data_IF_990352862576
#
_entry.id   IF_990352862576
#
_cell.length_a   1.000
_cell.length_b   1.000
_cell.length_c   1.000
_cell.angle_alpha   90.00
_cell.angle_beta   90.00
_cell.angle_gamma   90.00
#
_symmetry.space_group_name_H-M   'P 1'
#
loop_
_entity.id
_entity.type
_entity.pdbx_description
1 polymer ?
#
# COMPACT_ATOMS: atom_id res chain seq x y z
N UNK A 1 9.60 -17.27 3.07
CA UNK A 1 9.56 -15.51 3.19
C UNK A 1 9.12 -14.71 2.30
N UNK A 2 8.14 -14.47 2.47
CA UNK A 2 6.93 -13.70 1.35
C UNK A 2 7.81 -12.44 0.27
N UNK A 3 8.11 -12.67 -0.57
CA UNK A 3 8.74 -11.85 -1.59
C UNK A 3 7.60 -11.83 -2.99
N UNK A 4 6.99 -10.51 -3.27
CA UNK A 4 6.08 -10.21 -4.81
C UNK A 4 6.57 -8.97 -4.86
N UNK A 5 6.32 -8.85 -5.97
CA UNK A 5 6.34 -7.37 -7.02
C UNK A 5 4.78 -6.86 -6.56
N UNK A 6 4.57 -5.75 -6.70
CA UNK A 6 3.30 -4.81 -6.48
C UNK A 6 2.11 -5.32 -7.24
N UNK A 7 2.81 -5.27 -8.56
CA UNK A 7 1.78 -6.07 -9.52
C UNK A 7 1.37 -7.49 -10.07
N UNK A 8 1.97 -7.83 -9.45
CA UNK A 8 1.74 -9.92 -9.14
C UNK A 8 0.93 -9.82 -7.87
N UNK A 9 0.72 -8.74 -6.90
CA UNK A 9 -0.03 -8.81 -5.77
C UNK A 9 -1.61 -8.14 -6.54
N UNK A 10 -1.54 -7.00 -7.17
CA UNK A 10 -2.62 -7.14 -7.31
C UNK A 10 -3.24 -7.49 -8.79
N UNK A 11 -2.70 -8.49 -9.38
CA UNK A 11 -2.89 -9.65 -10.23
C UNK A 11 -4.05 -10.65 -9.17
N UNK A 12 -3.16 -11.06 -7.99
CA UNK A 12 -3.48 -12.31 -7.28
C UNK A 12 -4.81 -11.75 -6.44
N UNK A 13 -5.38 -10.41 -6.43
CA UNK A 13 -6.49 -10.35 -5.63
C UNK A 13 -7.20 -9.38 -6.59
N UNK A 14 -6.99 -9.53 -7.54
CA UNK A 14 -8.23 -8.92 -9.01
C UNK A 14 -8.46 -7.01 -8.71
N UNK A 15 -7.30 -6.42 -8.19
CA UNK A 15 -7.00 -4.84 -8.11
C UNK A 15 -6.60 -4.80 -8.84
N UNK A 16 -6.89 -3.31 -9.58
CA UNK A 16 -6.43 -2.43 -10.57
C UNK A 16 -5.08 -1.42 -9.98
N UNK A 17 -4.36 -1.67 -10.95
CA UNK A 17 -2.87 -0.87 -10.16
C UNK A 17 -3.28 0.49 -10.71
N UNK A 18 -3.39 1.78 -9.70
CA UNK A 18 -3.20 2.73 -9.89
C UNK A 18 -2.23 3.49 -10.24
N UNK A 19 -1.01 3.00 -9.18
CA UNK A 19 0.44 3.65 -8.85
C UNK A 19 1.34 3.08 -9.01
N UNK A 20 1.91 2.69 -10.02
CA UNK A 20 3.33 1.82 -10.09
C UNK A 20 4.55 2.65 -10.18
N UNK A 21 5.29 2.36 -9.24
CA UNK A 21 6.99 3.60 -9.97
C UNK A 21 7.54 2.56 -11.17
N UNK A 22 8.41 2.84 -11.84
CA UNK A 22 9.16 2.40 -12.32
C UNK A 22 10.03 0.84 -12.03
N UNK A 23 10.81 0.99 -11.23
CA UNK A 23 11.48 0.18 -10.24
C UNK A 23 10.80 0.14 -9.08
N UNK A 24 9.58 -1.06 -8.67
CA UNK A 24 8.88 -1.12 -7.77
C UNK A 24 9.92 -1.88 -6.28
N UNK A 25 9.51 -0.97 -5.40
CA UNK A 25 10.08 -2.06 -4.01
C UNK A 25 9.16 -3.19 -4.55
N UNK A 26 9.86 -4.64 -3.50
CA UNK A 26 9.73 -5.91 -3.33
C UNK A 26 8.38 -5.67 -1.50
N UNK A 27 7.05 -6.21 -2.21
CA UNK A 27 6.51 -6.40 -0.80
C UNK A 27 7.17 -7.57 0.18
N UNK A 28 7.57 -7.99 1.11
CA UNK A 28 7.94 -8.50 2.02
C UNK A 28 7.35 -9.05 3.16
N UNK A 29 6.29 -8.68 3.29
CA UNK A 29 5.54 -8.90 4.58
C UNK A 29 4.16 -7.96 4.08
N UNK A 30 3.09 -8.11 5.53
CA UNK A 30 1.34 -7.62 5.01
C UNK A 30 1.43 -7.39 6.38
N UNK A 31 0.76 -5.97 6.24
CA UNK A 31 0.17 -5.84 7.81
C UNK A 31 -1.31 -4.92 7.55
N UNK A 32 -2.35 -4.52 8.00
CA UNK A 32 -3.54 -4.54 8.31
C UNK A 32 -3.95 -2.86 9.10
N UNK A 33 -2.87 -3.01 9.62
CA UNK A 33 -2.48 -1.82 11.17
C UNK A 33 -1.38 -1.23 10.65
N UNK A 34 -2.19 -0.16 10.23
CA UNK A 34 -1.11 0.79 9.73
C UNK A 34 0.38 1.48 11.11
N UNK A 35 0.13 0.87 12.49
CA UNK A 35 0.83 1.23 13.19
C UNK A 35 1.97 -0.41 13.37
N UNK A 36 1.81 -1.44 12.65
CA UNK A 36 2.15 -2.31 12.52
C UNK A 36 3.31 -2.10 11.08
N UNK A 37 2.77 -1.51 10.61
CA UNK A 37 3.92 -1.56 8.91
C UNK A 37 5.17 -1.42 9.06
N UNK A 38 6.06 -2.11 8.73
CA UNK A 38 7.46 -2.23 8.35
C UNK A 38 7.70 -2.11 6.97
N UNK A 39 9.30 -1.41 7.28
CA UNK A 39 9.85 -1.58 5.86
C UNK A 39 9.25 -2.64 4.57
N UNK A 40 9.18 -2.07 3.46
CA UNK A 40 8.42 -3.36 2.79
C UNK A 40 7.47 -4.14 2.43
N UNK A 41 6.55 -3.57 3.48
CA UNK A 41 4.97 -4.40 4.02
C UNK A 41 4.23 -3.79 2.58
N UNK A 42 3.38 -4.62 2.41
CA UNK A 42 2.27 -4.18 2.20
C UNK A 42 1.10 -4.13 2.91
N UNK A 43 0.24 -2.57 2.76
CA UNK A 43 -0.95 -1.86 4.02
C UNK A 43 -2.03 -2.31 3.24
N UNK A 44 -3.04 -3.23 4.04
CA UNK A 44 -4.10 -3.57 2.95
C UNK A 44 -5.40 -2.40 3.98
N UNK A 45 -5.72 -1.68 3.73
CA UNK A 45 -6.64 -0.65 4.15
C UNK A 45 -8.19 -0.94 4.30
N UNK A 46 -8.48 -1.36 5.12
CA UNK A 46 -9.40 -2.30 5.70
C UNK A 46 -10.58 -1.36 6.15
N UNK A 47 -12.11 -1.40 5.75
CA UNK A 47 -13.12 -0.86 6.64
C UNK A 47 -13.82 -1.54 7.45
N UNK A 48 -13.79 -0.79 8.72
CA UNK A 48 -14.29 -1.49 9.66
C UNK A 48 -15.56 -0.54 10.78
N UNK A 49 -15.90 -1.13 11.64
CA UNK A 49 -17.17 -0.43 11.63
C UNK A 49 -17.39 1.37 12.67
N UNK A 50 -15.70 0.68 13.16
CA UNK A 50 -15.67 2.78 13.73
C UNK A 50 -14.11 3.24 12.98
N UNK A 51 -13.76 2.79 12.41
CA UNK A 51 -12.10 2.93 11.10
C UNK A 51 -12.14 2.49 9.84
N UNK A 52 -11.41 3.41 9.77
CA UNK A 52 -11.98 3.58 8.05
C UNK A 52 -9.85 3.44 7.84
N UNK A 53 -9.75 2.19 7.33
CA UNK A 53 -8.19 1.67 6.62
C UNK A 53 -7.26 2.83 6.14
N UNK A 54 -8.70 3.17 4.84
CA UNK A 54 -8.00 4.28 4.11
C UNK A 54 -7.42 5.70 4.54
N UNK A 55 -7.91 6.09 6.11
CA UNK A 55 -7.24 6.99 6.51
C UNK A 55 -6.09 7.24 6.73
N UNK A 56 -5.78 5.78 6.94
CA UNK A 56 -4.09 5.96 7.77
C UNK A 56 -3.06 5.67 6.15
N UNK A 57 -3.35 5.90 4.81
CA UNK A 57 -2.93 5.34 3.75
C UNK A 57 -1.32 5.95 4.17
N UNK A 58 -1.64 7.75 4.41
CA UNK A 58 -0.35 8.03 3.97
C UNK A 58 0.86 8.06 5.15
N UNK A 59 0.23 7.53 6.79
CA UNK A 59 1.10 6.95 8.00
C UNK A 59 1.65 5.81 7.67
N UNK A 60 1.02 4.80 6.84
CA UNK A 60 0.95 3.64 6.32
C UNK A 60 2.80 3.72 5.47
N UNK A 61 2.66 4.75 4.44
CA UNK A 61 3.62 5.03 3.48
C UNK A 61 5.11 5.69 4.13
N UNK A 62 4.68 6.19 4.99
CA UNK A 62 5.39 6.75 5.90
C UNK A 62 6.23 5.72 6.75
N UNK A 63 5.58 5.13 7.41
CA UNK A 63 6.21 3.95 7.80
C UNK A 63 7.02 2.63 7.05
N UNK A 64 7.05 2.88 5.47
CA UNK A 64 7.84 2.11 5.05
C UNK A 64 7.21 1.04 4.20
N UNK A 65 5.90 1.55 3.94
CA UNK A 65 4.90 0.04 3.42
C UNK A 65 5.43 0.36 1.52
N UNK A 66 5.39 -0.69 1.04
CA UNK A 66 6.56 -1.13 -0.23
C UNK A 66 4.93 -0.99 -1.27
N UNK A 67 3.47 -1.09 -0.75
CA UNK A 67 2.48 -1.03 -1.09
C UNK A 67 1.36 -1.04 -0.88
N UNK A 68 0.17 -0.50 -1.16
CA UNK A 68 -1.35 -0.32 -0.15
C UNK A 68 -2.40 -0.54 -1.19
N UNK A 69 -3.33 -1.71 -0.58
CA UNK A 69 -4.53 -2.05 -1.38
C UNK A 69 -5.55 -1.01 -0.54
N UNK A 70 -6.50 -0.34 -1.50
CA UNK A 70 -7.00 0.89 -0.73
C UNK A 70 -8.59 0.33 -1.58
N UNK A 71 -9.32 0.89 -0.82
CA UNK A 71 -11.08 0.76 -1.33
C UNK A 71 -11.38 2.09 -2.13
N UNK A 72 -10.60 3.01 -2.00
CA UNK A 72 -11.13 4.24 -2.76
C UNK A 72 -10.13 5.12 -3.12
N UNK A 73 -10.84 5.73 -4.05
CA UNK A 73 -9.37 6.75 -5.03
C UNK A 73 -8.65 7.31 -4.05
N UNK A 74 -7.27 7.25 -4.20
CA UNK A 74 -6.00 8.34 -3.49
C UNK A 74 -6.19 9.56 -3.70
N UNK A 75 -5.89 10.58 -2.83
CA UNK A 75 -5.96 11.72 -2.74
C UNK A 75 -4.56 11.95 -3.46
N UNK A 76 -4.53 13.37 -3.86
CA UNK A 76 -3.42 13.79 -4.07
C UNK A 76 -2.18 13.68 -3.28
N UNK A 77 -2.39 14.35 -1.93
CA UNK A 77 -1.91 13.45 -0.42
C UNK A 77 -0.78 12.23 -0.68
N UNK A 78 -1.69 11.54 -0.93
CA UNK A 78 -1.60 10.07 -0.89
C UNK A 78 -0.43 9.77 -2.30
N UNK A 79 -0.59 10.05 -3.28
CA UNK A 79 -0.09 9.94 -4.25
C UNK A 79 1.15 10.46 -4.36
N UNK A 80 1.11 11.86 -4.03
CA UNK A 80 2.31 12.65 -3.97
C UNK A 80 3.38 11.85 -2.99
N UNK A 81 2.88 10.75 -1.92
CA UNK A 81 3.36 10.33 -0.72
C UNK A 81 4.05 9.23 -0.91
N UNK A 82 3.13 8.58 -1.87
CA UNK A 82 3.79 7.35 -2.89
C UNK A 82 4.68 7.72 -3.49
N UNK A 83 4.84 8.41 -4.59
CA UNK A 83 5.79 8.73 -5.27
C UNK A 83 7.21 9.07 -4.75
N UNK A 84 6.76 10.00 -4.07
CA UNK A 84 8.10 9.88 -2.79
C UNK A 84 8.60 8.85 -2.11
N UNK A 85 8.17 7.63 -1.68
CA UNK A 85 8.45 6.95 -1.02
C UNK A 85 8.87 5.86 -1.75
N UNK A 86 8.45 5.83 -3.78
CA UNK A 86 8.71 4.53 -4.27
C UNK A 86 7.67 3.48 -4.17
N UNK A 87 6.49 3.62 -3.68
CA UNK A 87 5.71 2.70 -3.18
C UNK A 87 4.34 2.75 -4.29
N UNK A 88 3.72 1.50 -4.30
CA UNK A 88 2.56 1.31 -5.30
C UNK A 88 1.32 1.22 -4.49
N UNK A 89 0.66 2.28 -5.52
CA UNK A 89 -1.29 1.69 -4.94
C UNK A 89 -1.78 1.54 -5.75
N UNK A 90 -2.77 0.50 -5.55
CA UNK A 90 -3.71 -1.02 -5.98
C UNK A 90 -5.03 -0.25 -5.27
#
# INVERSE_FOLDING_TARGET
MFNAEPREIAQAVCARVIECPGQPRRVVGVAIDSRKVEDGCLFVALVGERVDGNDYVERALEAGAAAVIMTREPTEAEFACARARNAALL
#
